data_IF_034175678326
#
_entry.id   IF_034175678326
#
_cell.length_a   1.000
_cell.length_b   1.000
_cell.length_c   1.000
_cell.angle_alpha   90.00
_cell.angle_beta   90.00
_cell.angle_gamma   90.00
#
_symmetry.space_group_name_H-M   'P 1'
#
loop_
_entity.id
_entity.type
_entity.pdbx_description
1 polymer ?
#
# COMPACT_ATOMS: atom_id res chain seq x y z
N UNK A 1 -1.46 34.76 -31.33
CA UNK A 1 -1.52 33.84 -31.42
C UNK A 1 -0.75 33.26 -29.86
N UNK A 2 -1.18 33.25 -28.72
CA UNK A 2 -0.21 33.32 -27.52
C UNK A 2 -1.10 32.31 -26.41
N UNK A 3 -0.68 31.10 -26.07
CA UNK A 3 -1.26 30.19 -25.40
C UNK A 3 -0.42 30.29 -24.26
N UNK A 4 -0.62 31.84 -23.48
CA UNK A 4 0.25 31.85 -22.60
C UNK A 4 0.23 31.06 -20.92
N UNK A 5 -0.10 29.96 -21.31
CA UNK A 5 0.76 29.47 -19.73
C UNK A 5 1.78 29.79 -19.10
N UNK A 6 1.69 30.51 -17.81
CA UNK A 6 2.61 31.42 -17.77
C UNK A 6 4.06 29.87 -16.99
N UNK A 7 5.50 30.39 -17.60
CA UNK A 7 6.23 29.37 -17.64
C UNK A 7 6.67 28.36 -15.94
N UNK A 8 5.74 29.32 -15.12
CA UNK A 8 6.45 28.85 -13.99
C UNK A 8 5.07 28.02 -13.67
N UNK A 9 3.73 28.27 -14.02
CA UNK A 9 2.94 26.93 -13.66
C UNK A 9 3.46 26.41 -14.79
N UNK A 10 3.85 25.97 -15.99
CA UNK A 10 4.55 24.81 -16.92
C UNK A 10 5.33 24.03 -16.07
N UNK A 11 6.51 24.29 -14.95
CA UNK A 11 7.27 24.21 -14.15
C UNK A 11 7.01 23.40 -13.24
N UNK A 12 5.82 23.95 -12.51
CA UNK A 12 5.51 23.29 -11.49
C UNK A 12 4.46 22.23 -11.87
N UNK A 13 3.81 22.26 -13.20
CA UNK A 13 3.07 20.85 -13.48
C UNK A 13 3.99 19.63 -14.04
N UNK A 14 5.21 20.20 -14.42
CA UNK A 14 6.02 19.22 -15.23
C UNK A 14 7.10 18.48 -13.87
N UNK A 15 6.94 18.83 -12.32
CA UNK A 15 7.55 18.73 -11.78
C UNK A 15 6.43 17.63 -10.65
N UNK A 16 5.12 18.20 -10.89
CA UNK A 16 4.06 17.45 -9.75
C UNK A 16 3.97 16.06 -10.75
N UNK A 17 4.33 16.23 -12.09
CA UNK A 17 4.08 14.63 -13.13
C UNK A 17 4.89 14.02 -12.80
N UNK A 18 6.35 14.31 -12.37
CA UNK A 18 7.67 13.28 -12.59
C UNK A 18 7.58 12.83 -10.81
N UNK A 19 7.28 13.56 -10.20
CA UNK A 19 6.73 12.76 -8.86
C UNK A 19 5.75 12.19 -9.51
N UNK A 20 4.85 12.12 -9.71
CA UNK A 20 3.80 10.98 -10.21
C UNK A 20 4.66 9.77 -10.55
N UNK A 21 5.28 9.74 -11.42
CA UNK A 21 6.26 8.99 -12.20
C UNK A 21 6.93 8.38 -11.23
N UNK A 22 7.74 9.22 -10.25
CA UNK A 22 8.35 8.20 -9.40
C UNK A 22 8.47 7.57 -8.07
N UNK A 23 7.06 7.98 -8.11
CA UNK A 23 6.10 7.43 -6.65
C UNK A 23 5.62 5.91 -7.36
N UNK A 24 5.41 5.68 -8.63
CA UNK A 24 4.71 4.44 -9.32
C UNK A 24 5.67 3.93 -9.99
N UNK A 25 6.91 4.10 -10.34
CA UNK A 25 8.15 3.92 -10.73
C UNK A 25 8.34 2.99 -9.27
N UNK A 26 8.52 3.38 -8.38
CA UNK A 26 8.79 3.02 -6.94
C UNK A 26 7.93 1.79 -6.80
N UNK A 27 6.69 1.64 -6.72
CA UNK A 27 5.92 0.73 -6.73
C UNK A 27 6.07 -0.56 -7.48
N UNK A 28 6.14 0.31 -8.95
CA UNK A 28 6.92 -0.90 -10.25
C UNK A 28 8.04 -1.88 -9.33
N UNK A 29 8.83 -0.69 -8.63
CA UNK A 29 10.10 -1.67 -8.18
C UNK A 29 9.72 -2.57 -7.42
N UNK A 30 9.15 -2.63 -6.31
CA UNK A 30 8.84 -3.37 -4.84
C UNK A 30 7.80 -4.74 -5.65
N UNK A 31 7.11 -4.64 -6.53
CA UNK A 31 6.26 -5.49 -7.45
C UNK A 31 7.07 -6.56 -8.47
N UNK A 32 8.87 -5.77 -8.97
CA UNK A 32 9.30 -6.42 -9.92
C UNK A 32 10.18 -7.27 -9.34
N UNK A 33 10.55 -7.01 -7.69
CA UNK A 33 11.16 -8.02 -6.82
C UNK A 33 10.33 -9.14 -5.81
N UNK A 34 9.52 -9.75 -6.47
CA UNK A 34 8.72 -10.58 -5.87
C UNK A 34 10.30 -12.24 -5.14
N UNK A 35 9.75 -12.15 -4.25
CA UNK A 35 10.57 -13.53 -3.16
C UNK A 35 10.31 -14.35 -3.87
N UNK A 36 11.07 -15.10 -4.42
CA UNK A 36 11.26 -16.51 -5.00
C UNK A 36 10.13 -17.09 -4.32
N UNK A 37 8.69 -18.00 -5.02
CA UNK A 37 7.89 -18.95 -3.91
C UNK A 37 8.37 -19.85 -3.80
N UNK A 38 8.97 -20.62 -4.45
CA UNK A 38 10.34 -21.66 -3.85
C UNK A 38 10.44 -21.80 -2.56
N UNK A 39 11.24 -20.40 -2.11
CA UNK A 39 11.93 -19.97 -0.40
C UNK A 39 10.31 -20.35 0.12
N UNK A 40 9.67 -19.33 0.37
CA UNK A 40 7.94 -19.39 0.73
C UNK A 40 7.76 -20.75 1.36
N UNK A 41 7.60 -21.30 0.12
CA UNK A 41 6.96 -23.12 -0.02
C UNK A 41 8.24 -23.92 0.86
N UNK A 42 9.27 -23.80 0.83
CA UNK A 42 10.58 -24.38 1.68
C UNK A 42 10.68 -24.58 3.14
N UNK A 43 10.28 -23.05 3.16
CA UNK A 43 10.01 -22.43 4.51
C UNK A 43 9.01 -23.20 5.53
N UNK A 44 7.79 -23.18 4.77
CA UNK A 44 6.68 -24.00 5.42
C UNK A 44 6.66 -25.32 5.14
N UNK A 45 7.12 -25.99 4.55
CA UNK A 45 7.32 -27.75 4.95
C UNK A 45 8.38 -27.51 5.79
N UNK A 46 9.76 -26.72 5.68
CA UNK A 46 10.75 -27.28 6.91
C UNK A 46 9.75 -26.75 8.34
N UNK A 47 9.24 -26.14 8.43
CA UNK A 47 8.92 -25.50 9.66
C UNK A 47 7.62 -26.70 10.25
N UNK A 48 6.71 -27.19 9.20
CA UNK A 48 5.94 -28.47 9.40
C UNK A 48 6.43 -29.60 9.97
N UNK A 49 7.54 -29.97 9.54
CA UNK A 49 8.71 -30.94 9.39
C UNK A 49 9.04 -30.94 10.99
N UNK A 50 10.10 -29.55 11.45
CA UNK A 50 10.46 -29.21 12.64
C UNK A 50 8.87 -29.32 13.46
N UNK A 51 8.45 -28.93 13.55
CA UNK A 51 6.96 -28.30 14.48
C UNK A 51 6.43 -30.61 14.93
N UNK A 52 6.68 -31.53 13.70
CA UNK A 52 6.67 -32.96 14.10
C UNK A 52 7.38 -33.51 14.61
N UNK A 53 8.80 -32.93 14.84
CA UNK A 53 9.97 -33.33 15.14
C UNK A 53 9.97 -33.02 16.62
N UNK A 54 9.39 -31.95 16.92
CA UNK A 54 9.61 -31.22 18.34
C UNK A 54 9.09 -32.17 19.69
N UNK A 55 8.06 -32.98 19.39
CA UNK A 55 7.33 -33.70 20.24
C UNK A 55 8.39 -34.98 20.80
N UNK A 56 8.86 -35.53 19.82
CA UNK A 56 9.44 -36.67 19.99
C UNK A 56 11.10 -36.41 20.68
N UNK A 57 11.43 -34.83 20.62
CA UNK A 57 12.54 -33.99 21.52
C UNK A 57 12.73 -34.22 22.55
N UNK A 58 10.94 -33.57 22.79
CA UNK A 58 10.57 -33.21 24.42
C UNK A 58 9.98 -34.31 25.43
N UNK A 59 9.71 -35.38 24.53
CA UNK A 59 9.15 -36.75 25.18
C UNK A 59 9.37 -37.02 26.73
N UNK A 60 10.63 -37.27 26.86
CA UNK A 60 11.49 -36.61 27.87
C UNK A 60 11.87 -36.12 29.12
N UNK A 61 11.39 -34.91 28.84
CA UNK A 61 11.69 -33.84 29.68
C UNK A 61 10.14 -33.31 30.50
N UNK A 62 9.14 -33.47 29.53
CA UNK A 62 7.46 -32.54 29.64
C UNK A 62 6.50 -33.59 30.10
N UNK A 63 6.59 -35.23 29.69
CA UNK A 63 5.87 -35.78 29.57
C UNK A 63 4.61 -35.39 29.03
N UNK A 64 3.15 -35.40 29.91
CA UNK A 64 2.26 -35.22 28.93
C UNK A 64 1.92 -33.79 28.66
N UNK A 65 2.48 -32.90 29.12
CA UNK A 65 2.92 -31.31 29.03
C UNK A 65 3.57 -31.24 27.91
N UNK A 66 4.11 -31.99 26.95
CA UNK A 66 4.74 -31.66 26.16
C UNK A 66 3.38 -31.18 24.96
N UNK A 67 2.40 -32.01 24.87
CA UNK A 67 0.96 -31.75 23.91
C UNK A 67 0.87 -29.87 23.85
N UNK A 68 0.84 -29.45 25.46
CA UNK A 68 0.33 -28.25 24.93
C UNK A 68 1.44 -27.43 25.03
N UNK A 69 2.34 -27.35 25.33
CA UNK A 69 3.82 -27.14 25.19
C UNK A 69 3.69 -26.70 23.61
N UNK A 70 3.47 -28.00 22.87
CA UNK A 70 3.68 -28.00 21.26
C UNK A 70 2.64 -27.30 20.45
N UNK A 71 1.05 -27.14 21.31
CA UNK A 71 0.62 -26.55 20.77
C UNK A 71 0.41 -25.09 20.70
N UNK A 72 0.89 -24.88 21.53
CA UNK A 72 1.27 -23.20 21.73
C UNK A 72 2.61 -22.87 20.90
N UNK A 73 3.47 -23.31 20.94
CA UNK A 73 4.88 -23.05 19.36
C UNK A 73 4.20 -23.24 18.42
N UNK A 74 3.52 -24.06 17.87
CA UNK A 74 2.85 -24.34 16.90
C UNK A 74 1.73 -23.23 16.25
N UNK A 75 0.88 -23.00 16.95
CA UNK A 75 0.20 -21.91 16.98
C UNK A 75 1.00 -20.45 17.12
N UNK A 76 2.25 -20.23 17.86
CA UNK A 76 2.68 -19.18 17.48
C UNK A 76 3.57 -18.91 16.31
N UNK A 77 4.30 -20.02 15.55
CA UNK A 77 5.39 -20.39 14.64
C UNK A 77 4.77 -20.69 13.15
N UNK A 78 3.75 -21.16 12.90
CA UNK A 78 2.76 -20.96 11.68
C UNK A 78 2.11 -19.72 12.06
N UNK A 79 1.50 -19.33 12.93
CA UNK A 79 0.78 -17.77 12.76
C UNK A 79 1.89 -16.54 12.19
N UNK A 80 3.32 -16.85 12.87
CA UNK A 80 3.99 -16.28 12.29
C UNK A 80 4.35 -16.29 10.99
N UNK A 81 4.58 -17.60 10.36
CA UNK A 81 4.72 -18.19 8.79
C UNK A 81 3.54 -17.56 7.95
N UNK A 82 2.39 -17.50 8.53
CA UNK A 82 1.19 -17.21 7.73
C UNK A 82 1.51 -15.61 7.40
N UNK A 83 1.52 -14.97 8.42
CA UNK A 83 1.66 -13.40 8.51
C UNK A 83 3.27 -12.86 7.77
N UNK A 84 3.97 -13.75 7.70
CA UNK A 84 5.06 -13.60 6.62
C UNK A 84 4.74 -13.83 5.46
N UNK A 85 3.51 -14.55 4.61
CA UNK A 85 3.64 -14.78 3.83
C UNK A 85 2.30 -13.44 3.02
N UNK A 86 2.03 -13.05 4.24
CA UNK A 86 1.04 -11.74 3.73
C UNK A 86 1.60 -10.65 3.45
N UNK A 87 3.01 -10.54 4.54
CA UNK A 87 3.88 -9.46 3.76
C UNK A 87 4.79 -9.47 2.26
N UNK A 88 4.89 -10.47 2.29
CA UNK A 88 5.19 -10.98 0.60
C UNK A 88 4.43 -10.71 -0.11
N UNK A 89 3.25 -10.39 -0.06
CA UNK A 89 2.40 -9.80 -1.20
C UNK A 89 1.49 -8.29 -0.82
N UNK A 90 2.32 -7.44 -0.68
CA UNK A 90 1.51 -6.29 0.20
C UNK A 90 0.39 -5.94 -0.89
N UNK A 91 0.62 -5.68 -2.19
CA UNK A 91 -0.41 -5.29 -3.09
C UNK A 91 -1.36 -5.78 -3.01
N UNK A 92 -1.72 -6.94 -2.70
CA UNK A 92 -3.02 -7.78 -2.58
C UNK A 92 -4.41 -7.45 -1.19
N UNK A 93 -3.17 -7.52 -0.23
CA UNK A 93 -3.57 -7.07 1.11
C UNK A 93 -3.99 -5.21 1.10
N UNK A 94 -3.18 -4.37 0.41
CA UNK A 94 -4.04 -2.88 0.47
C UNK A 94 -4.97 -2.58 -0.36
N UNK A 95 -5.83 -1.89 0.08
CA UNK A 95 -7.06 -1.87 -0.88
C UNK A 95 -7.04 -0.58 -1.25
N UNK A 96 -6.03 -1.00 -2.68
CA UNK A 96 -6.06 0.04 -3.80
C UNK A 96 -7.04 0.62 -4.72
N UNK A 97 -8.15 0.18 -4.73
CA UNK A 97 -9.38 0.38 -4.97
C UNK A 97 -10.03 1.74 -4.25
N UNK A 98 -9.91 1.48 -2.91
CA UNK A 98 -10.56 2.45 -2.12
C UNK A 98 -9.46 3.87 -2.14
N UNK A 99 -8.48 3.47 -2.00
CA UNK A 99 -6.90 4.80 -2.70
C UNK A 99 -7.47 5.52 -3.38
N UNK A 100 -7.82 4.73 -5.42
CA UNK A 100 -7.98 5.45 -6.00
C UNK A 100 -9.15 6.10 -6.19
N UNK A 101 -10.05 5.52 -5.55
CA UNK A 101 -11.75 6.25 -5.63
C UNK A 101 -11.44 7.52 -4.64
N UNK A 102 -10.91 7.56 -3.59
CA UNK A 102 -10.18 8.48 -2.31
C UNK A 102 -9.51 9.94 -3.32
N UNK A 103 -8.70 9.44 -4.34
CA UNK A 103 -7.80 10.55 -5.09
C UNK A 103 -8.98 11.14 -6.20
N UNK A 104 -9.50 9.95 -6.83
CA UNK A 104 -10.32 10.23 -7.67
C UNK A 104 -11.94 11.81 -7.27
N UNK A 105 -12.17 11.24 -6.31
CA UNK A 105 -12.99 12.70 -5.17
C UNK A 105 -12.17 13.60 -5.09
N UNK A 106 -11.23 13.37 -4.30
CA UNK A 106 -10.18 14.95 -3.96
C UNK A 106 -10.29 15.74 -5.43
N UNK A 107 -9.62 15.12 -7.14
CA UNK A 107 -9.51 15.63 -8.11
C UNK A 107 -10.68 16.26 -8.23
N UNK A 108 -11.89 15.63 -8.07
CA UNK A 108 -13.26 16.33 -8.47
C UNK A 108 -13.94 18.08 -7.64
N UNK A 109 -13.60 17.04 -6.44
CA UNK A 109 -13.38 18.27 -5.66
C UNK A 109 -12.91 19.59 -5.84
N UNK A 110 -11.28 19.60 -6.24
CA UNK A 110 -10.41 20.46 -6.91
C UNK A 110 -10.83 20.88 -8.39
N UNK A 111 -11.41 20.45 -8.97
CA UNK A 111 -11.98 20.53 -10.31
C UNK A 111 -13.06 21.58 -10.09
N UNK A 112 -14.41 21.24 -9.24
CA UNK A 112 -15.42 22.33 -8.83
C UNK A 112 -14.75 23.65 -8.02
N UNK A 113 -13.91 23.46 -7.34
CA UNK A 113 -13.73 24.68 -6.60
C UNK A 113 -12.83 25.73 -7.42
N UNK A 114 -12.43 25.28 -8.47
CA UNK A 114 -11.52 26.16 -9.65
C UNK A 114 -12.73 26.42 -10.41
N UNK A 115 -13.85 25.86 -10.60
CA UNK A 115 -14.86 26.38 -11.08
C UNK A 115 -15.82 27.74 -10.99
N UNK A 116 -15.93 27.38 -9.30
CA UNK A 116 -16.41 28.40 -8.78
C UNK A 116 -15.89 29.63 -8.80
N UNK A 117 -14.56 29.52 -8.44
CA UNK A 117 -13.30 30.38 -8.69
C UNK A 117 -13.58 31.46 -9.59
N UNK A 118 -13.63 30.74 -11.02
CA UNK A 118 -13.84 31.29 -12.28
C UNK A 118 -15.03 31.95 -12.19
N UNK A 119 -16.21 31.20 -11.57
CA UNK A 119 -17.53 32.49 -11.99
C UNK A 119 -17.40 33.69 -10.96
N UNK A 120 -17.08 33.43 -9.45
CA UNK A 120 -16.65 34.57 -8.65
C UNK A 120 -15.80 35.36 -9.37
N UNK A 121 -14.56 35.30 -10.49
CA UNK A 121 -14.43 36.35 -10.58
C UNK A 121 -14.81 37.32 -11.50
N UNK A 122 -15.89 36.13 -12.43
CA UNK A 122 -16.96 36.70 -13.38
C UNK A 122 -18.04 37.89 -12.97
N UNK A 123 -18.14 37.34 -11.53
CA UNK A 123 -19.45 38.54 -10.67
C UNK A 123 -18.87 39.69 -10.52
N UNK A 124 -17.35 39.44 -9.54
CA UNK A 124 -16.84 40.66 -9.17
C UNK A 124 -16.75 41.76 -10.26
N UNK A 125 -16.71 41.68 -11.61
CA UNK A 125 -16.67 42.22 -12.80
C UNK A 125 -18.17 43.36 -12.62
N UNK A 126 -19.52 42.75 -12.19
CA UNK A 126 -20.19 42.73 -12.48
C UNK A 126 -20.94 43.57 -11.20
N UNK A 127 -20.14 44.32 -10.31
CA UNK A 127 -20.60 44.73 -9.13
C UNK A 127 -19.85 46.74 -9.29
N UNK A 128 -21.64 47.03 -9.78
CA UNK A 128 -21.11 48.88 -9.78
C UNK A 128 -20.86 49.32 -7.84
N UNK A 129 -19.53 49.95 -8.49
CA UNK A 129 -18.72 51.09 -7.85
C UNK A 129 -20.29 51.44 -6.33
N UNK A 130 -19.54 51.18 -5.04
CA UNK A 130 -20.36 52.59 -4.08
C UNK A 130 -20.67 53.76 -4.30
N UNK A 131 -21.44 54.58 -4.76
CA UNK A 131 -21.81 55.86 -4.89
C UNK A 131 -21.30 56.88 -3.80
#
# INVERSE_FOLDING_TARGET
MGFGVNDQRRVLMEYNITRLINDMGSCENIFATPIPLGYTKHTARFLYVWLLLLPAALEGSLGFGVVFAQQLLAFGLLGVEDIGIQIEEPFAVLPLKKICTKISLEAQVVRANAALLGTAASVGKALPAPR
#
